data_IF_972897850187
#
_entry.id   IF_972897850187
#
_cell.length_a   1.000
_cell.length_b   1.000
_cell.length_c   1.000
_cell.angle_alpha   90.00
_cell.angle_beta   90.00
_cell.angle_gamma   90.00
#
_symmetry.space_group_name_H-M   'P 1'
#
loop_
_entity.id
_entity.type
_entity.pdbx_description
1 polymer ?
#
# COMPACT_ATOMS: atom_id res chain seq x y z
N UNK A 1 77.08 -0.83 14.87
CA UNK A 1 77.33 -2.09 15.51
C UNK A 1 75.94 -2.59 15.69
N UNK A 2 76.25 -3.94 15.49
CA UNK A 2 74.94 -4.85 15.93
C UNK A 2 74.01 -4.48 14.68
N UNK A 3 73.92 -5.33 13.84
CA UNK A 3 72.75 -5.84 13.01
C UNK A 3 71.78 -6.83 13.60
N UNK A 4 70.63 -7.02 13.62
CA UNK A 4 69.77 -7.75 13.88
C UNK A 4 69.15 -8.42 12.56
N UNK A 5 68.98 -9.50 11.97
CA UNK A 5 68.53 -10.03 10.60
C UNK A 5 67.40 -10.76 11.68
N UNK A 6 66.11 -10.39 11.26
CA UNK A 6 64.58 -10.73 11.05
C UNK A 6 64.36 -12.29 9.92
N UNK A 7 64.43 -12.87 10.28
CA UNK A 7 64.12 -14.49 9.96
C UNK A 7 62.36 -14.49 8.96
N UNK A 8 62.05 -14.27 7.83
CA UNK A 8 60.91 -14.47 7.83
C UNK A 8 60.88 -16.05 7.74
N UNK A 9 60.10 -16.60 8.20
CA UNK A 9 59.13 -17.93 7.88
C UNK A 9 58.04 -17.92 7.04
N UNK A 10 58.27 -18.40 5.48
CA UNK A 10 57.56 -18.86 4.86
C UNK A 10 56.62 -20.38 5.26
N UNK A 11 55.67 -20.26 5.65
CA UNK A 11 54.77 -21.38 6.23
C UNK A 11 53.89 -22.30 4.72
N UNK A 12 54.45 -22.70 4.34
CA UNK A 12 53.99 -23.67 2.56
C UNK A 12 52.70 -24.31 3.83
N UNK A 13 51.80 -24.13 3.13
CA UNK A 13 50.59 -25.03 3.45
C UNK A 13 50.24 -26.06 2.02
N UNK A 14 51.05 -27.01 2.77
CA UNK A 14 50.56 -28.41 1.73
C UNK A 14 48.67 -28.70 1.33
N UNK A 15 48.39 -28.35 0.30
CA UNK A 15 46.61 -29.21 0.03
C UNK A 15 47.27 -30.70 0.02
N UNK A 16 46.50 -31.33 1.31
CA UNK A 16 46.54 -32.30 0.96
C UNK A 16 45.12 -32.70 0.02
N UNK A 17 44.87 -33.68 -1.29
CA UNK A 17 44.41 -33.71 -2.32
C UNK A 17 43.97 -35.37 -1.48
N UNK A 18 42.51 -35.19 -0.71
CA UNK A 18 41.72 -36.36 -0.52
C UNK A 18 41.59 -37.18 -2.04
N UNK A 19 41.15 -38.42 -2.24
CA UNK A 19 41.15 -39.31 -3.30
C UNK A 19 39.22 -39.57 -2.77
N UNK A 20 39.19 -38.94 -4.35
CA UNK A 20 37.74 -38.99 -5.02
C UNK A 20 37.14 -40.29 -4.78
N UNK A 21 36.32 -41.15 -3.51
CA UNK A 21 35.73 -42.48 -4.02
C UNK A 21 34.74 -42.30 -4.50
N UNK A 22 35.19 -42.77 -5.56
CA UNK A 22 33.80 -42.89 -7.06
C UNK A 22 33.37 -43.73 -6.15
N UNK A 23 31.84 -43.95 -5.97
CA UNK A 23 30.92 -44.09 -5.25
C UNK A 23 29.67 -44.85 -7.25
N UNK A 24 29.82 -46.33 -6.98
CA UNK A 24 28.77 -46.57 -8.26
C UNK A 24 27.41 -46.51 -7.81
N UNK A 25 26.67 -45.72 -8.39
CA UNK A 25 25.41 -46.13 -7.81
C UNK A 25 24.80 -47.26 -8.59
N UNK A 26 24.91 -48.18 -8.26
CA UNK A 26 23.69 -49.11 -8.63
C UNK A 26 22.23 -49.01 -7.98
N UNK A 27 21.46 -48.14 -8.14
CA UNK A 27 20.11 -47.84 -8.04
C UNK A 27 19.10 -48.00 -8.74
N UNK A 28 18.37 -48.92 -8.74
CA UNK A 28 17.74 -48.97 -10.18
C UNK A 28 16.19 -48.02 -9.62
N UNK A 29 16.94 -47.08 -10.64
CA UNK A 29 15.63 -46.16 -10.06
C UNK A 29 13.95 -46.12 -10.50
N UNK A 30 13.06 -46.64 -9.50
CA UNK A 30 11.68 -46.98 -9.99
C UNK A 30 11.52 -46.22 -11.22
N UNK A 31 10.62 -46.87 -12.02
CA UNK A 31 10.27 -46.48 -13.48
C UNK A 31 9.29 -45.13 -12.74
N UNK A 32 8.97 -44.12 -13.52
CA UNK A 32 8.51 -42.83 -13.16
C UNK A 32 6.94 -43.12 -13.91
N UNK A 33 5.81 -43.53 -13.02
CA UNK A 33 4.61 -43.90 -13.60
C UNK A 33 4.02 -42.56 -13.44
N UNK A 34 3.27 -41.91 -14.62
CA UNK A 34 2.77 -41.24 -14.63
C UNK A 34 1.53 -40.85 -14.26
N UNK A 35 1.36 -39.91 -13.41
CA UNK A 35 -0.19 -40.34 -12.24
C UNK A 35 -1.35 -39.73 -13.69
N UNK A 36 -2.17 -40.81 -13.74
CA UNK A 36 -3.63 -40.52 -14.78
C UNK A 36 -4.26 -39.59 -14.21
N UNK A 37 -4.17 -38.47 -15.18
CA UNK A 37 -5.24 -37.24 -15.15
C UNK A 37 -6.06 -37.72 -14.48
N UNK A 38 -6.32 -37.35 -13.16
CA UNK A 38 -7.40 -37.06 -12.36
C UNK A 38 -8.76 -36.17 -13.41
N UNK A 39 -9.53 -36.74 -13.45
CA UNK A 39 -11.02 -35.82 -14.47
C UNK A 39 -11.09 -34.70 -13.65
N UNK A 40 -10.46 -33.65 -14.13
CA UNK A 40 -10.94 -32.14 -13.69
C UNK A 40 -12.23 -31.65 -13.34
N UNK A 41 -12.92 -31.87 -12.39
CA UNK A 41 -14.52 -30.93 -12.62
C UNK A 41 -14.48 -29.85 -13.17
N UNK A 42 -15.44 -30.35 -14.10
CA UNK A 42 -15.51 -28.63 -14.96
C UNK A 42 -16.26 -27.58 -14.66
N UNK A 43 -15.14 -26.66 -14.01
CA UNK A 43 -16.51 -25.66 -13.30
C UNK A 43 -17.89 -25.42 -13.63
N UNK A 44 -18.61 -25.47 -13.02
CA UNK A 44 -20.19 -25.26 -12.97
C UNK A 44 -20.09 -23.78 -13.27
N UNK A 45 -20.63 -23.13 -14.23
CA UNK A 45 -20.87 -21.60 -14.95
C UNK A 45 -21.08 -20.99 -13.89
N UNK A 46 -20.07 -20.29 -12.89
CA UNK A 46 -20.94 -19.56 -11.79
C UNK A 46 -22.24 -18.65 -12.22
N UNK A 47 -23.30 -18.53 -12.15
CA UNK A 47 -24.29 -17.93 -12.46
C UNK A 47 -23.83 -16.14 -12.49
N UNK A 48 -24.05 -15.81 -14.33
CA UNK A 48 -23.62 -14.81 -14.10
C UNK A 48 -24.34 -14.01 -13.32
N UNK A 49 -24.24 -12.43 -12.53
CA UNK A 49 -25.35 -11.76 -12.15
C UNK A 49 -26.16 -11.08 -12.70
N UNK A 50 -27.23 -11.33 -12.36
CA UNK A 50 -28.38 -10.62 -13.55
C UNK A 50 -28.30 -9.22 -13.23
N UNK A 51 -27.80 -8.15 -14.18
CA UNK A 51 -27.87 -6.96 -13.95
C UNK A 51 -29.13 -6.56 -12.81
N UNK A 52 -29.15 -6.02 -11.90
CA UNK A 52 -30.36 -5.44 -11.31
C UNK A 52 -30.95 -3.85 -12.40
N UNK A 53 -32.01 -4.09 -12.38
CA UNK A 53 -33.05 -3.26 -13.58
C UNK A 53 -32.50 -1.73 -13.08
N UNK A 54 -32.41 -1.06 -14.20
CA UNK A 54 -31.23 0.39 -13.93
C UNK A 54 -32.36 1.49 -13.66
N UNK A 55 -33.42 1.55 -12.20
CA UNK A 55 -34.31 2.12 -12.02
C UNK A 55 -34.31 2.33 -10.54
N UNK A 56 -33.15 1.52 -9.91
CA UNK A 56 -33.45 1.92 -8.20
C UNK A 56 -32.42 3.46 -7.87
N UNK A 57 -32.75 4.46 -7.98
CA UNK A 57 -31.81 5.50 -7.61
C UNK A 57 -31.39 5.07 -5.98
N UNK A 58 -29.93 4.60 -5.90
CA UNK A 58 -28.88 4.49 -4.96
C UNK A 58 -28.91 6.02 -4.27
N UNK A 59 -28.19 5.82 -3.71
CA UNK A 59 -27.74 7.44 -2.65
C UNK A 59 -26.53 6.95 -2.50
N UNK A 60 -25.39 7.99 -2.64
CA UNK A 60 -24.33 7.97 -2.29
C UNK A 60 -24.28 8.59 -0.68
N UNK A 61 -23.36 8.08 -0.13
CA UNK A 61 -22.41 8.53 1.28
C UNK A 61 -21.52 7.89 1.65
N UNK A 62 -20.99 8.83 2.32
CA UNK A 62 -19.72 8.41 2.85
C UNK A 62 -19.31 8.85 4.99
N UNK A 63 -19.39 7.81 5.96
CA UNK A 63 -18.97 8.14 7.07
C UNK A 63 -17.30 8.19 7.40
N UNK A 64 -17.16 8.49 8.12
CA UNK A 64 -15.76 8.82 8.39
C UNK A 64 -15.72 8.04 9.92
N UNK A 65 -14.86 7.05 10.18
CA UNK A 65 -14.77 6.12 11.07
C UNK A 65 -13.72 6.39 12.31
N UNK A 66 -12.23 6.58 11.61
CA UNK A 66 -11.32 6.96 12.17
C UNK A 66 -9.66 7.39 11.69
N UNK A 67 -8.97 7.87 11.75
CA UNK A 67 -7.28 7.89 11.60
C UNK A 67 -7.02 6.48 11.70
N UNK A 68 -5.83 6.49 10.53
CA UNK A 68 -5.17 5.06 10.58
C UNK A 68 -3.40 5.61 10.08
N UNK A 69 -2.77 4.47 10.51
CA UNK A 69 -1.34 4.50 10.51
C UNK A 69 -0.90 5.37 11.61
N UNK A 70 0.28 6.18 10.80
CA UNK A 70 1.39 6.88 11.68
C UNK A 70 0.78 8.30 11.81
N UNK A 71 -0.06 8.97 11.35
CA UNK A 71 -1.24 10.25 11.21
C UNK A 71 -2.55 9.74 11.82
N UNK A 72 -2.79 10.13 13.65
CA UNK A 72 -3.67 9.05 13.93
C UNK A 72 -4.05 10.50 14.84
N UNK A 73 -3.11 11.85 14.95
CA UNK A 73 -3.27 12.73 15.87
C UNK A 73 -3.89 14.11 15.39
N UNK A 74 -4.25 14.91 15.75
CA UNK A 74 -4.32 16.41 14.74
C UNK A 74 -2.86 17.05 15.48
N UNK A 75 -2.80 18.01 14.69
CA UNK A 75 -1.24 18.86 15.31
C UNK A 75 -0.03 17.85 14.99
N UNK A 76 -0.45 17.26 14.12
CA UNK A 76 1.26 16.57 14.14
C UNK A 76 2.30 16.84 13.56
N UNK A 77 3.85 17.02 14.18
CA UNK A 77 4.61 17.53 14.19
C UNK A 77 5.46 17.20 12.82
N UNK A 78 5.42 17.47 11.72
CA UNK A 78 6.23 17.01 10.53
C UNK A 78 7.50 18.50 10.34
N UNK A 79 8.88 17.54 9.41
CA UNK A 79 9.87 18.18 8.94
C UNK A 79 9.22 19.35 7.68
N UNK A 80 10.11 20.19 7.14
CA UNK A 80 9.77 20.90 5.94
C UNK A 80 9.79 19.83 4.61
N UNK A 81 8.88 20.35 3.66
CA UNK A 81 9.02 18.97 2.53
C UNK A 81 9.08 17.51 2.95
N UNK A 82 8.43 17.11 4.33
CA UNK A 82 8.44 15.79 4.60
C UNK A 82 7.17 15.03 3.64
N UNK A 83 7.54 13.77 3.09
CA UNK A 83 6.38 12.98 2.56
C UNK A 83 5.50 12.76 3.61
N UNK A 84 4.26 12.86 3.34
CA UNK A 84 2.92 12.53 4.17
C UNK A 84 2.14 11.31 3.90
N UNK A 85 1.74 10.58 4.33
CA UNK A 85 1.18 9.22 3.75
C UNK A 85 -0.16 9.32 4.71
N UNK A 86 -1.10 10.08 4.49
CA UNK A 86 -2.10 10.39 5.64
C UNK A 86 -3.14 8.82 5.25
N UNK A 87 -4.00 8.74 6.03
CA UNK A 87 -5.38 6.68 5.73
C UNK A 87 -6.11 7.62 6.86
N UNK A 88 -7.21 7.03 6.06
CA UNK A 88 -8.67 7.26 7.15
C UNK A 88 -9.23 5.46 6.69
N UNK A 89 -10.23 5.45 7.76
CA UNK A 89 -10.73 4.32 7.87
C UNK A 89 -12.27 5.22 7.49
N UNK A 90 -12.75 4.79 6.39
CA UNK A 90 -14.03 5.29 6.16
C UNK A 90 -15.27 3.89 5.81
N UNK A 91 -16.55 4.38 5.82
CA UNK A 91 -17.72 3.12 5.44
C UNK A 91 -18.44 4.00 4.07
N UNK A 92 -18.40 3.02 3.47
CA UNK A 92 -19.63 3.35 2.17
C UNK A 92 -20.63 3.21 2.94
N UNK A 93 -21.34 4.26 3.71
CA UNK A 93 -22.72 4.53 4.43
C UNK A 93 -23.98 4.26 3.61
N UNK A 94 -24.01 4.76 1.96
CA UNK A 94 -24.46 4.91 1.08
C UNK A 94 -25.19 3.31 0.04
N UNK A 95 -26.50 3.34 -0.44
CA UNK A 95 -26.50 2.24 -1.02
C UNK A 95 -25.64 2.36 -2.93
N UNK A 96 -25.47 3.33 -3.06
CA UNK A 96 -24.54 3.16 -4.13
C UNK A 96 -23.22 2.38 -3.82
N UNK A 97 -22.73 1.72 -5.02
CA UNK A 97 -21.47 0.82 -5.19
C UNK A 97 -20.72 1.84 -5.83
N UNK A 98 -19.13 2.36 -4.58
CA UNK A 98 -17.99 3.31 -5.67
C UNK A 98 -17.45 2.67 -6.48
N UNK A 99 -17.38 3.42 -7.88
CA UNK A 99 -15.83 2.78 -8.75
C UNK A 99 -15.57 3.75 -9.87
N UNK A 100 -15.56 3.43 -10.75
CA UNK A 100 -14.88 4.42 -11.62
C UNK A 100 -15.70 5.47 -11.85
N UNK A 101 -14.99 6.80 -11.87
CA UNK A 101 -15.52 7.85 -11.75
C UNK A 101 -16.08 8.65 -10.55
N UNK A 102 -15.85 8.10 -8.97
CA UNK A 102 -15.96 8.29 -7.97
C UNK A 102 -14.84 9.25 -7.38
N UNK A 103 -14.44 10.19 -7.22
CA UNK A 103 -12.85 10.98 -6.79
C UNK A 103 -13.45 11.54 -5.08
N UNK A 104 -11.78 11.98 -4.76
CA UNK A 104 -12.19 12.53 -3.52
C UNK A 104 -11.21 14.08 -4.08
N UNK A 105 -11.38 14.92 -3.55
CA UNK A 105 -11.38 16.24 -4.08
C UNK A 105 -10.73 17.44 -2.30
N UNK A 106 -10.33 18.22 -2.85
CA UNK A 106 -10.11 19.19 -1.63
C UNK A 106 -12.05 19.70 -1.38
N UNK A 107 -12.31 20.18 -0.63
CA UNK A 107 -13.65 20.86 -0.05
C UNK A 107 -13.34 22.15 -0.06
N UNK A 108 -12.59 22.68 0.27
CA UNK A 108 -11.91 24.37 0.04
C UNK A 108 -9.85 24.41 -0.11
N UNK A 109 -10.26 25.53 -1.02
CA UNK A 109 -8.69 25.25 -1.36
C UNK A 109 -8.08 25.60 -0.38
N UNK A 110 -6.34 24.37 -0.35
CA UNK A 110 -5.72 24.69 0.67
C UNK A 110 -4.00 25.72 -0.25
N UNK A 111 -3.31 25.58 1.48
CA UNK A 111 -2.07 25.87 0.99
C UNK A 111 -0.81 25.08 0.61
N UNK A 112 -1.32 23.62 1.06
CA UNK A 112 -0.46 22.95 0.65
C UNK A 112 -0.83 22.07 -0.50
N UNK A 113 0.09 21.78 -1.62
CA UNK A 113 -0.18 21.29 -2.71
C UNK A 113 -0.40 19.59 -2.80
N UNK A 114 -1.98 19.62 -3.02
CA UNK A 114 -2.37 18.20 -3.08
C UNK A 114 -2.66 17.75 -4.11
N UNK A 115 -2.29 16.93 -4.71
CA UNK A 115 -2.80 16.27 -6.04
C UNK A 115 -4.15 15.64 -6.07
N UNK A 116 -5.52 16.47 -6.90
CA UNK A 116 -6.80 16.08 -6.86
C UNK A 116 -6.97 16.51 -8.09
N UNK A 117 -8.13 16.04 -8.56
CA UNK A 117 -9.11 14.84 -7.67
C UNK A 117 -8.16 14.01 -7.37
N UNK A 118 -8.41 12.91 -6.60
CA UNK A 118 -7.83 11.38 -6.42
C UNK A 118 -8.96 10.38 -6.95
N UNK A 119 -8.78 9.23 -7.41
CA UNK A 119 -9.68 8.16 -7.87
C UNK A 119 -10.05 7.76 -6.16
N UNK A 120 -11.36 7.62 -5.65
CA UNK A 120 -12.11 6.78 -5.16
C UNK A 120 -11.63 5.35 -4.85
N UNK A 121 -11.23 4.67 -3.70
CA UNK A 121 -11.06 3.18 -3.41
C UNK A 121 -12.48 2.56 -3.71
N UNK A 122 -12.54 2.02 -4.67
CA UNK A 122 -13.38 0.99 -4.68
C UNK A 122 -14.49 0.12 -3.49
N UNK A 123 -15.69 0.69 -3.31
CA UNK A 123 -16.31 0.31 -2.28
C UNK A 123 -18.02 -0.36 -2.72
N UNK A 124 -18.13 -1.65 -2.08
CA UNK A 124 -19.49 -1.87 -2.26
C UNK A 124 -20.25 -0.93 -1.12
N UNK A 125 -22.00 -1.13 -1.34
CA UNK A 125 -22.67 -0.45 -0.59
C UNK A 125 -21.82 -1.17 0.88
N UNK A 126 -22.40 -0.27 2.27
CA UNK A 126 -21.97 -0.43 3.10
C UNK A 126 -20.79 -1.29 4.04
N UNK A 127 -19.76 -1.59 2.92
CA UNK A 127 -18.35 -1.65 3.68
C UNK A 127 -17.55 -0.43 3.90
N UNK A 128 -16.18 -1.21 4.83
CA UNK A 128 -15.41 -0.26 4.72
C UNK A 128 -14.00 -0.26 3.74
N UNK A 129 -13.80 0.63 3.40
CA UNK A 129 -12.18 0.77 2.66
C UNK A 129 -11.20 1.94 3.34
N UNK A 130 -9.80 1.58 3.16
CA UNK A 130 -8.79 3.14 3.56
C UNK A 130 -8.73 3.64 2.28
N UNK A 131 -8.96 5.04 2.61
CA UNK A 131 -8.93 6.19 1.59
C UNK A 131 -7.08 6.38 2.00
N UNK A 132 -6.10 6.96 1.24
CA UNK A 132 -5.08 7.29 1.24
C UNK A 132 -4.96 8.71 0.49
N UNK A 133 -4.22 9.80 0.99
CA UNK A 133 -3.76 10.90 0.75
C UNK A 133 -2.24 10.99 0.57
N UNK A 134 -1.76 11.04 -0.30
CA UNK A 134 0.21 11.22 -0.44
C UNK A 134 0.48 12.77 -0.78
N UNK A 135 0.99 13.78 -0.27
CA UNK A 135 1.25 14.82 -0.26
C UNK A 135 2.96 15.44 0.36
N UNK A 136 3.41 16.31 -0.22
CA UNK A 136 4.63 16.70 0.67
C UNK A 136 4.37 17.86 1.67
N UNK A 137 4.40 18.01 2.42
CA UNK A 137 4.62 19.53 3.56
C UNK A 137 5.16 20.49 2.99
N UNK A 138 4.41 21.94 2.86
CA UNK A 138 5.29 22.88 2.83
C UNK A 138 6.55 23.08 3.29
N UNK A 139 7.36 23.88 2.82
CA UNK A 139 8.38 24.13 3.29
C UNK A 139 8.46 25.29 4.21
N UNK A 140 8.03 26.07 4.51
CA UNK A 140 7.46 27.01 5.35
C UNK A 140 6.83 26.60 6.39
N UNK A 141 7.43 26.87 7.37
CA UNK A 141 6.48 26.40 9.64
C UNK A 141 5.59 27.45 9.49
N UNK A 142 4.67 26.76 10.05
CA UNK A 142 3.29 26.94 10.01
C UNK A 142 2.55 25.85 10.45
N UNK A 143 0.90 26.13 10.61
CA UNK A 143 -0.11 24.97 10.94
C UNK A 143 -0.94 25.05 9.18
N UNK A 144 -0.90 23.72 9.05
CA UNK A 144 -1.60 23.71 7.94
C UNK A 144 -2.80 22.40 7.98
N UNK A 145 -3.88 22.57 7.22
CA UNK A 145 -4.84 21.99 7.11
C UNK A 145 -5.00 21.53 5.65
N UNK A 146 -5.59 20.15 5.14
CA UNK A 146 -5.92 19.65 3.94
C UNK A 146 -7.27 18.68 4.44
N UNK A 147 -8.51 19.35 3.70
CA UNK A 147 -9.74 19.16 3.73
C UNK A 147 -10.51 18.69 2.56
N UNK A 148 -10.80 16.95 2.59
CA UNK A 148 -11.43 16.53 1.78
C UNK A 148 -12.62 16.08 1.94
N UNK A 149 -13.55 15.87 0.39
CA UNK A 149 -14.80 15.17 0.38
C UNK A 149 -14.96 14.69 -0.72
N UNK A 150 -15.59 13.49 -0.49
CA UNK A 150 -15.80 12.53 -1.73
C UNK A 150 -16.94 13.31 -2.98
N UNK A 151 -16.54 12.82 -4.17
CA UNK A 151 -17.59 13.52 -5.39
C UNK A 151 -18.36 11.86 -6.32
N UNK A 152 -19.32 12.38 -6.36
CA UNK A 152 -19.95 10.97 -7.25
C UNK A 152 -19.23 11.61 -9.04
N UNK A 153 -19.62 10.42 -9.92
CA UNK A 153 -19.25 10.53 -10.93
C UNK A 153 -19.61 12.26 -11.93
N UNK A 154 -20.77 12.32 -11.42
CA UNK A 154 -21.39 13.66 -11.89
C UNK A 154 -21.45 15.12 -11.01
N UNK A 155 -19.92 15.05 -10.02
CA UNK A 155 -19.39 15.96 -9.65
C UNK A 155 -20.13 16.49 -8.53
N UNK A 156 -21.05 15.51 -7.62
CA UNK A 156 -21.87 16.01 -6.54
C UNK A 156 -21.13 15.50 -5.42
N UNK A 157 -20.91 16.43 -4.18
CA UNK A 157 -20.17 15.69 -3.14
C UNK A 157 -21.13 15.25 -2.27
N UNK A 158 -20.53 14.57 -1.52
CA UNK A 158 -21.51 13.36 -0.88
C UNK A 158 -20.67 12.86 0.55
N UNK A 159 -21.40 12.36 1.56
CA UNK A 159 -21.05 12.09 2.59
C UNK A 159 -20.64 13.60 3.37
N UNK A 160 -19.52 12.41 4.88
CA UNK A 160 -18.69 13.03 5.73
C UNK A 160 -17.75 14.13 4.80
N UNK A 161 -16.74 15.02 5.40
CA UNK A 161 -15.43 15.86 4.99
C UNK A 161 -14.59 14.85 5.82
N UNK A 162 -13.25 14.57 5.78
CA UNK A 162 -12.52 14.47 6.28
C UNK A 162 -11.44 15.19 6.52
N UNK A 163 -10.10 15.77 7.29
CA UNK A 163 -9.10 16.13 7.00
C UNK A 163 -7.88 15.94 8.14
N UNK A 164 -7.20 16.19 7.51
CA UNK A 164 -5.81 16.58 8.47
C UNK A 164 -5.14 18.38 8.87
N UNK A 165 -4.97 18.00 9.62
CA UNK A 165 -4.31 19.07 10.69
C UNK A 165 -2.60 18.80 11.35
N UNK A 166 -1.35 19.35 10.52
CA UNK A 166 -0.62 19.01 11.31
C UNK A 166 0.44 20.28 10.99
N UNK A 167 1.90 20.19 11.79
CA UNK A 167 2.40 21.84 12.02
C UNK A 167 3.57 21.88 11.21
N UNK A 168 4.17 22.36 10.73
CA UNK A 168 5.67 22.35 9.79
C UNK A 168 6.24 23.07 10.77
N UNK A 169 7.77 22.16 11.84
CA UNK A 169 8.17 22.64 12.54
C UNK A 169 9.93 23.35 11.74
N UNK A 170 10.45 24.23 11.86
CA UNK A 170 11.80 25.04 11.31
C UNK A 170 12.90 23.59 12.06
N UNK A 171 13.56 23.59 11.28
CA UNK A 171 14.61 22.68 12.09
C UNK A 171 15.28 22.73 12.90
N UNK A 172 15.64 22.04 14.04
CA UNK A 172 16.26 22.56 15.01
C UNK A 172 17.79 22.85 14.75
N UNK A 173 18.56 23.86 14.81
CA UNK A 173 19.86 24.16 15.25
C UNK A 173 20.17 23.64 16.03
#
# INVERSE_FOLDING_TARGET
MLALLGMVFLAFSACSIAPVRSYAPTEEVPAFVLPTPVPTRTPTPRATPTPLPASASCSNNLLYMRDIGIYTEDDVEVAPGALIDKRWLVKNSGSCNWGPGYTMDLRVPSQVNVNVPMDLYPAIAQSEVIMRAQFFAPEEPGTYTVDFIARAPNGTAFGQNFYFRFIVKAPSE
#
